data_IF_574052078820
#
_entry.id   IF_574052078820
#
_cell.length_a   1.000
_cell.length_b   1.000
_cell.length_c   1.000
_cell.angle_alpha   90.00
_cell.angle_beta   90.00
_cell.angle_gamma   90.00
#
_symmetry.space_group_name_H-M   'P 1'
#
loop_
_entity.id
_entity.type
_entity.pdbx_description
1 polymer ?
#
# COMPACT_ATOMS: atom_id res chain seq x y z
N UNK A 1 -4.58 20.16 22.23
CA UNK A 1 -5.38 20.81 20.91
C UNK A 1 -5.92 19.51 21.10
N UNK A 2 -7.30 19.30 21.88
CA UNK A 2 -7.47 17.53 22.19
C UNK A 2 -8.46 17.64 21.93
N UNK A 3 -9.13 18.04 21.19
CA UNK A 3 -10.93 17.79 20.36
C UNK A 3 -10.79 17.62 18.44
N UNK A 4 -9.79 17.27 17.95
CA UNK A 4 -9.29 17.06 16.54
C UNK A 4 -10.17 15.60 16.03
N UNK A 5 -10.34 14.74 17.13
CA UNK A 5 -10.56 12.69 16.26
C UNK A 5 -12.11 12.52 17.05
N UNK A 6 -13.00 12.60 16.53
CA UNK A 6 -14.17 11.72 17.72
C UNK A 6 -14.19 10.42 17.88
N UNK A 7 -13.29 9.26 17.20
CA UNK A 7 -13.17 8.23 17.39
C UNK A 7 -11.52 8.20 17.98
N UNK A 8 -11.24 8.10 19.37
CA UNK A 8 -9.75 7.84 19.69
C UNK A 8 -9.16 6.81 20.01
N UNK A 9 -10.82 5.98 21.07
CA UNK A 9 -10.32 4.68 21.51
C UNK A 9 -9.90 3.53 20.72
N UNK A 10 -8.99 2.91 20.88
CA UNK A 10 -8.56 2.19 20.21
C UNK A 10 -9.54 0.75 19.70
N UNK A 11 -10.62 0.29 20.58
CA UNK A 11 -11.37 -0.09 20.09
C UNK A 11 -12.59 -0.09 19.19
N UNK A 12 -12.95 1.32 19.72
CA UNK A 12 -13.97 2.08 19.05
C UNK A 12 -13.53 2.09 17.60
N UNK A 13 -12.28 2.93 17.13
CA UNK A 13 -11.39 2.71 15.92
C UNK A 13 -11.24 1.11 15.05
N UNK A 14 -11.03 0.14 15.74
CA UNK A 14 -10.87 -1.20 15.37
C UNK A 14 -12.17 -1.48 15.25
N UNK A 15 -13.19 -1.35 15.44
CA UNK A 15 -14.73 -1.38 15.22
C UNK A 15 -15.57 -0.73 14.26
N UNK A 16 -15.08 0.58 13.97
CA UNK A 16 -15.30 1.45 12.96
C UNK A 16 -14.77 0.84 11.42
N UNK A 17 -13.23 0.82 11.69
CA UNK A 17 -12.70 0.47 10.89
C UNK A 17 -12.88 -1.22 9.95
N UNK A 18 -13.35 -1.85 11.38
CA UNK A 18 -14.05 -3.58 10.43
C UNK A 18 -15.80 -3.03 9.73
N UNK A 19 -16.34 -2.17 10.44
CA UNK A 19 -17.61 -2.23 9.89
C UNK A 19 -17.55 -1.65 8.59
N UNK A 20 -16.45 -0.61 8.59
CA UNK A 20 -15.82 0.05 6.91
C UNK A 20 -15.97 -1.16 5.95
N UNK A 21 -14.91 -2.18 6.33
CA UNK A 21 -14.49 -3.16 5.27
C UNK A 21 -15.95 -3.94 5.52
N UNK A 22 -16.61 -4.33 6.20
CA UNK A 22 -18.31 -5.29 6.43
C UNK A 22 -18.88 -4.53 5.26
N UNK A 23 -18.87 -3.33 5.73
CA UNK A 23 -19.82 -2.28 4.58
C UNK A 23 -19.39 -1.96 3.51
N UNK A 24 -18.29 -1.88 2.74
CA UNK A 24 -17.60 -1.79 1.57
C UNK A 24 -17.85 -3.88 0.90
N UNK A 25 -17.62 -4.65 1.84
CA UNK A 25 -17.79 -5.80 1.03
C UNK A 25 -19.30 -6.26 0.87
N UNK A 26 -20.28 -5.91 1.21
CA UNK A 26 -21.48 -6.33 1.56
C UNK A 26 -22.18 -5.13 0.49
N UNK A 27 -22.06 -3.93 0.47
CA UNK A 27 -22.29 -3.25 -0.82
C UNK A 27 -22.37 -3.35 -1.92
N UNK A 28 -21.15 -4.51 -2.17
CA UNK A 28 -20.24 -4.74 -3.23
C UNK A 28 -21.33 -6.12 -3.59
N UNK A 29 -21.89 -6.90 -2.98
CA UNK A 29 -22.56 -8.10 -3.27
C UNK A 29 -23.85 -7.50 -3.63
N UNK A 30 -24.76 -6.15 -3.18
CA UNK A 30 -26.03 -5.68 -3.50
C UNK A 30 -26.21 -5.51 -5.38
N UNK A 31 -26.93 -6.07 -5.66
CA UNK A 31 -27.50 -5.70 -7.22
C UNK A 31 -27.44 -5.02 -7.86
N UNK A 32 -28.02 -3.65 -7.33
CA UNK A 32 -28.08 -1.90 -7.65
C UNK A 32 -26.71 -1.35 -7.65
N UNK A 33 -25.88 -2.03 -6.65
CA UNK A 33 -24.82 -1.45 -6.80
C UNK A 33 -23.50 -1.76 -7.68
N UNK A 34 -23.72 -3.06 -8.45
CA UNK A 34 -22.80 -4.50 -9.03
C UNK A 34 -22.00 -3.08 -10.26
N UNK A 35 -22.56 -1.96 -10.98
CA UNK A 35 -21.86 -1.45 -12.07
C UNK A 35 -20.69 -0.47 -11.35
N UNK A 36 -20.88 -0.08 -10.14
CA UNK A 36 -20.28 0.86 -9.33
C UNK A 36 -19.35 -0.08 -9.20
N UNK A 37 -19.17 -1.09 -8.45
CA UNK A 37 -18.20 -2.15 -8.23
C UNK A 37 -17.32 -2.80 -9.13
N UNK A 38 -17.94 -2.82 -10.08
CA UNK A 38 -17.34 -3.50 -11.59
C UNK A 38 -16.31 -2.42 -11.85
N UNK A 39 -16.71 -1.27 -11.78
CA UNK A 39 -15.66 -0.06 -12.04
C UNK A 39 -14.17 0.47 -11.06
N UNK A 40 -14.98 0.19 -10.07
CA UNK A 40 -14.63 0.70 -8.86
C UNK A 40 -13.96 -0.98 -8.17
N UNK A 41 -13.49 -0.94 -8.02
CA UNK A 41 -13.25 -3.14 -6.91
C UNK A 41 -13.05 -2.32 -5.83
N UNK A 42 -13.88 -3.28 -4.56
CA UNK A 42 -14.26 -2.99 -3.48
C UNK A 42 -12.95 -2.94 -2.55
N UNK A 43 -11.94 -3.15 -2.95
CA UNK A 43 -10.45 -3.12 -2.61
C UNK A 43 -9.86 -1.68 -2.51
N UNK A 44 -10.31 -0.80 -3.44
CA UNK A 44 -10.39 0.68 -3.48
C UNK A 44 -10.70 1.12 -2.32
N UNK A 45 -12.30 1.12 -2.36
CA UNK A 45 -13.18 1.44 -1.19
C UNK A 45 -12.47 1.25 -0.25
N UNK A 46 -12.24 -0.05 0.34
CA UNK A 46 -11.50 -0.58 1.99
C UNK A 46 -10.27 0.56 1.94
N UNK A 47 -9.73 1.29 0.88
CA UNK A 47 -8.25 1.68 0.99
C UNK A 47 -8.95 3.10 1.35
N UNK A 48 -9.56 3.56 0.90
CA UNK A 48 -10.03 5.31 0.68
C UNK A 48 -10.60 5.76 1.58
N UNK A 49 -11.77 4.12 2.02
CA UNK A 49 -12.78 5.24 2.97
C UNK A 49 -11.93 5.28 4.68
N UNK A 50 -11.30 4.72 4.39
CA UNK A 50 -10.70 5.11 6.12
C UNK A 50 -9.83 6.15 5.80
N UNK A 51 -9.13 6.54 4.64
CA UNK A 51 -7.93 7.41 4.48
C UNK A 51 -9.08 9.00 4.48
N UNK A 52 -9.94 8.32 4.23
CA UNK A 52 -10.95 9.73 3.67
C UNK A 52 -11.69 10.46 5.02
N UNK A 53 -11.47 9.46 6.06
CA UNK A 53 -12.18 9.36 7.59
C UNK A 53 -10.88 10.22 8.26
N UNK A 54 -9.70 9.75 8.20
CA UNK A 54 -8.43 10.15 8.78
C UNK A 54 -8.39 11.17 8.33
N UNK A 55 -8.32 11.84 6.99
CA UNK A 55 -7.59 13.46 6.49
C UNK A 55 -9.49 14.25 6.90
N UNK A 56 -10.43 13.53 7.00
CA UNK A 56 -12.01 14.55 7.24
C UNK A 56 -11.79 14.77 8.98
N UNK A 57 -10.71 14.04 9.38
CA UNK A 57 -10.17 14.47 11.39
C UNK A 57 -11.23 12.90 12.43
N UNK A 58 -11.91 12.35 11.47
CA UNK A 58 -12.87 11.26 11.74
C UNK A 58 -11.97 10.37 12.53
N UNK A 59 -10.45 9.96 12.16
CA UNK A 59 -10.17 9.05 12.81
C UNK A 59 -8.57 9.29 12.70
N UNK A 60 -7.97 9.01 13.99
CA UNK A 60 -6.35 9.84 14.26
C UNK A 60 -6.13 8.75 13.15
N UNK A 61 -4.13 9.78 12.79
CA UNK A 61 -3.12 9.34 12.15
C UNK A 61 -2.50 8.05 12.77
N UNK A 62 -2.34 7.93 14.06
CA UNK A 62 -1.56 7.14 15.10
C UNK A 62 -3.08 6.70 15.93
N UNK A 63 -2.58 4.98 16.53
CA UNK A 63 -3.24 4.80 17.30
C UNK A 63 -2.26 3.35 17.86
N UNK A 64 -2.63 2.82 18.91
CA UNK A 64 -1.88 1.65 19.18
C UNK A 64 -2.62 0.48 18.84
N UNK A 65 -3.94 0.19 17.98
CA UNK A 65 -4.77 -0.44 17.43
C UNK A 65 -4.08 -0.53 16.11
N UNK A 66 -3.23 -0.06 15.71
CA UNK A 66 -2.64 -0.24 13.99
C UNK A 66 -1.30 -1.21 14.41
N UNK A 67 -0.63 -0.81 15.34
CA UNK A 67 0.62 -1.45 15.81
C UNK A 67 -0.17 -3.14 16.46
N UNK A 68 -1.05 -3.03 17.33
CA UNK A 68 -1.36 -4.18 17.37
C UNK A 68 -2.23 -5.14 16.55
N UNK A 69 -2.86 -4.48 15.27
CA UNK A 69 -3.53 -5.24 13.82
C UNK A 69 -2.58 -5.55 12.80
N UNK A 70 -1.23 -4.94 13.17
CA UNK A 70 0.16 -5.06 12.34
C UNK A 70 1.04 -6.28 13.30
N UNK A 71 0.86 -6.61 14.59
CA UNK A 71 1.32 -7.57 14.89
C UNK A 71 0.75 -8.90 14.83
N UNK A 72 -0.77 -8.75 15.23
CA UNK A 72 -1.58 -10.26 15.34
C UNK A 72 -2.30 -10.49 14.56
N UNK A 73 -3.05 -9.64 13.73
CA UNK A 73 -3.89 -9.61 12.62
C UNK A 73 -3.45 -10.24 11.62
N UNK A 74 -2.05 -9.07 10.60
CA UNK A 74 -1.43 -9.38 9.56
C UNK A 74 -0.57 -11.04 9.72
N UNK A 75 -0.03 -11.31 10.53
CA UNK A 75 0.60 -12.69 10.62
C UNK A 75 -0.34 -13.51 10.18
N UNK A 76 -1.32 -13.02 10.67
CA UNK A 76 -2.40 -14.40 11.01
C UNK A 76 -3.31 -14.55 9.62
N UNK A 77 -3.07 -13.20 8.70
CA UNK A 77 -4.19 -13.23 7.90
C UNK A 77 -3.01 -13.99 6.43
N UNK A 78 -1.84 -13.31 6.40
CA UNK A 78 -1.07 -14.32 5.78
C UNK A 78 -0.49 -15.72 5.91
N UNK A 79 -0.72 -16.26 7.34
CA UNK A 79 -0.24 -17.77 7.10
C UNK A 79 -2.04 -18.02 6.32
N UNK A 80 -3.26 -17.52 6.60
CA UNK A 80 -4.31 -17.44 5.97
C UNK A 80 -4.40 -17.89 4.44
N UNK A 81 -3.90 -16.69 4.01
CA UNK A 81 -3.31 -16.77 2.41
C UNK A 81 -2.65 -17.17 2.05
N UNK A 82 -1.41 -17.87 2.90
CA UNK A 82 -0.24 -18.83 2.47
C UNK A 82 -0.55 -20.27 2.28
N UNK A 83 -1.60 -20.73 3.50
CA UNK A 83 -2.52 -21.93 2.85
C UNK A 83 -3.55 -22.37 1.65
N UNK A 84 -4.15 -20.95 1.04
CA UNK A 84 -4.44 -21.50 0.25
C UNK A 84 -3.95 -21.70 -1.38
N UNK A 85 -2.36 -21.16 -1.10
CA UNK A 85 -1.72 -21.43 -2.18
C UNK A 85 -1.57 -22.54 -2.21
N UNK A 86 -1.17 -22.67 -4.14
CA UNK A 86 -0.63 -23.75 -4.77
C UNK A 86 0.51 -23.71 -4.80
N UNK A 87 1.45 -24.23 -4.20
CA UNK A 87 2.41 -24.40 -4.20
C UNK A 87 2.66 -25.18 -5.67
N UNK A 88 2.67 -26.12 -5.83
CA UNK A 88 3.19 -27.45 -6.73
C UNK A 88 2.66 -26.80 -8.25
N UNK A 89 1.73 -25.59 -8.54
CA UNK A 89 1.05 -24.94 -9.79
C UNK A 89 2.21 -24.07 -9.74
N UNK A 90 2.63 -23.11 -8.83
CA UNK A 90 4.09 -21.84 -8.75
C UNK A 90 4.89 -22.77 -9.20
N UNK A 91 5.11 -24.13 -9.07
CA UNK A 91 6.17 -24.70 -9.54
C UNK A 91 5.78 -24.72 -10.62
N UNK A 92 4.78 -25.06 -11.61
CA UNK A 92 5.04 -26.18 -12.70
C UNK A 92 4.77 -24.33 -13.55
N UNK A 93 4.73 -22.83 -13.50
CA UNK A 93 4.81 -21.79 -13.63
C UNK A 93 6.68 -21.93 -13.91
N UNK A 94 7.48 -22.08 -13.47
CA UNK A 94 9.05 -22.72 -13.42
C UNK A 94 9.70 -21.22 -14.11
N UNK A 95 10.21 -21.49 -15.36
CA UNK A 95 11.00 -20.26 -16.11
C UNK A 95 9.95 -19.00 -16.53
N UNK A 96 9.19 -19.40 -16.71
CA UNK A 96 7.79 -18.29 -17.03
C UNK A 96 7.50 -17.63 -16.22
N UNK A 97 7.82 -17.88 -14.75
CA UNK A 97 7.16 -16.72 -14.13
C UNK A 97 8.34 -16.04 -13.45
N UNK A 98 9.50 -16.79 -13.49
CA UNK A 98 11.14 -15.84 -13.22
C UNK A 98 11.24 -14.93 -14.33
N UNK A 99 10.96 -15.12 -15.56
CA UNK A 99 11.04 -14.45 -16.70
C UNK A 99 9.87 -12.78 -16.30
N UNK A 100 9.19 -13.31 -15.82
CA UNK A 100 7.85 -12.13 -16.01
C UNK A 100 8.39 -11.57 -14.76
N UNK A 101 9.13 -11.92 -13.18
CA UNK A 101 9.75 -11.15 -12.17
C UNK A 101 10.78 -10.61 -12.64
N UNK A 102 11.36 -11.13 -13.57
CA UNK A 102 12.80 -10.41 -14.04
C UNK A 102 12.66 -8.86 -15.08
N UNK A 103 11.49 -9.63 -15.71
CA UNK A 103 11.09 -8.71 -16.79
C UNK A 103 10.85 -7.05 -16.30
N UNK A 104 9.34 -7.72 -14.86
CA UNK A 104 9.01 -6.36 -14.11
C UNK A 104 10.19 -5.52 -13.48
N UNK A 105 10.89 -6.35 -12.70
CA UNK A 105 11.94 -5.78 -11.92
C UNK A 105 13.18 -4.60 -12.99
N UNK A 106 12.87 -5.51 -14.38
CA UNK A 106 14.13 -4.68 -15.14
C UNK A 106 13.65 -2.76 -15.26
N UNK A 107 11.93 -3.60 -15.77
CA UNK A 107 11.20 -2.39 -16.05
C UNK A 107 11.15 -1.13 -14.91
N UNK A 108 11.24 -1.65 -13.30
CA UNK A 108 11.04 -0.57 -12.33
C UNK A 108 12.96 -0.04 -12.02
N UNK A 109 13.92 -1.13 -12.23
CA UNK A 109 15.03 -0.43 -12.68
C UNK A 109 15.26 0.55 -12.91
N UNK A 110 14.90 0.58 -14.16
CA UNK A 110 15.08 1.49 -15.31
C UNK A 110 14.26 2.94 -15.66
N UNK A 111 12.53 2.14 -15.42
CA UNK A 111 11.69 3.28 -15.41
C UNK A 111 11.39 4.07 -14.14
N UNK A 112 11.98 3.47 -13.20
CA UNK A 112 11.97 4.85 -11.73
C UNK A 112 13.07 5.76 -11.81
N UNK A 113 14.62 5.40 -12.68
CA UNK A 113 15.66 6.14 -12.61
C UNK A 113 15.31 7.36 -14.09
N UNK A 114 14.24 6.45 -15.18
CA UNK A 114 14.17 7.63 -16.26
C UNK A 114 13.01 8.30 -15.66
N UNK A 115 11.81 7.86 -14.88
CA UNK A 115 10.89 9.32 -14.49
C UNK A 115 11.57 9.91 -13.70
N UNK A 116 12.53 9.93 -12.89
CA UNK A 116 12.95 10.76 -11.91
C UNK A 116 13.65 11.12 -13.04
N UNK A 117 15.25 11.65 -14.10
CA UNK A 117 15.61 12.04 -14.73
C UNK A 117 14.81 13.23 -15.23
N UNK A 118 13.50 12.40 -16.00
CA UNK A 118 12.33 13.60 -16.33
C UNK A 118 12.13 14.57 -15.73
N UNK A 119 11.67 14.17 -14.04
CA UNK A 119 10.81 15.36 -13.34
C UNK A 119 11.88 16.08 -12.33
N UNK A 120 13.28 15.44 -12.41
CA UNK A 120 14.11 15.84 -11.23
C UNK A 120 14.41 17.22 -10.66
N UNK A 121 13.98 18.18 -11.91
CA UNK A 121 13.66 19.41 -11.98
C UNK A 121 12.74 20.07 -11.49
N UNK A 122 11.74 19.42 -10.83
CA UNK A 122 10.29 19.59 -10.54
C UNK A 122 10.46 19.47 -8.51
N UNK A 123 11.43 18.70 -8.19
CA UNK A 123 11.41 17.45 -6.92
C UNK A 123 12.75 18.41 -6.29
N UNK A 124 12.20 18.43 -4.86
CA UNK A 124 13.43 18.24 -4.10
C UNK A 124 14.48 17.15 -3.72
N UNK A 125 15.64 17.65 -4.13
CA UNK A 125 17.35 16.96 -4.10
C UNK A 125 17.25 16.03 -3.52
N UNK A 126 16.04 15.37 -2.59
CA UNK A 126 16.76 14.35 -2.06
C UNK A 126 15.02 13.21 -2.28
N UNK A 127 14.49 13.85 -3.19
CA UNK A 127 13.36 13.00 -3.50
C UNK A 127 13.38 11.81 -4.72
N UNK A 128 14.91 11.41 -4.97
CA UNK A 128 15.20 10.02 -5.61
C UNK A 128 15.16 9.24 -4.19
N UNK A 129 15.46 9.53 -2.72
CA UNK A 129 15.18 8.53 -1.31
C UNK A 129 13.96 8.05 -1.57
N UNK A 130 12.94 8.99 -1.56
CA UNK A 130 11.95 7.88 -1.93
C UNK A 130 11.36 7.00 -2.82
N UNK A 131 12.07 7.52 -4.22
CA UNK A 131 11.61 7.12 -5.22
C UNK A 131 12.44 5.58 -4.87
N UNK A 132 13.40 5.64 -4.75
CA UNK A 132 14.16 3.98 -4.35
C UNK A 132 13.57 3.47 -3.68
N UNK A 133 13.03 3.82 -2.63
CA UNK A 133 12.72 2.70 -1.13
C UNK A 133 11.38 2.31 -1.84
N UNK A 134 10.33 3.30 -2.52
CA UNK A 134 9.17 2.95 -3.24
C UNK A 134 9.72 1.65 -4.18
N UNK A 135 11.10 1.85 -5.08
CA UNK A 135 10.83 1.10 -5.87
C UNK A 135 11.27 -0.48 -5.43
N UNK A 136 12.00 -0.39 -4.14
CA UNK A 136 12.12 -1.60 -3.21
C UNK A 136 10.35 -2.36 -2.99
N UNK A 137 9.27 -1.31 -2.96
CA UNK A 137 8.51 -2.07 -2.52
C UNK A 137 7.46 -2.81 -3.54
N UNK A 138 7.77 -2.51 -5.03
CA UNK A 138 7.68 -2.73 -6.13
C UNK A 138 8.01 -4.33 -6.41
N UNK A 139 9.27 -4.02 -6.52
CA UNK A 139 10.22 -5.15 -6.56
C UNK A 139 10.18 -6.67 -5.59
N UNK A 140 9.46 -6.14 -4.04
CA UNK A 140 9.79 -6.93 -2.77
C UNK A 140 9.05 -6.81 -1.74
N UNK A 141 8.29 -5.83 -2.02
CA UNK A 141 6.87 -5.80 -1.09
C UNK A 141 7.52 -4.19 -0.04
N UNK A 142 6.90 -4.37 0.98
CA UNK A 142 7.31 -3.92 2.24
C UNK A 142 8.33 -3.78 2.49
N UNK A 143 8.82 -5.19 3.05
CA UNK A 143 10.15 -5.67 3.89
C UNK A 143 11.24 -4.83 3.05
N UNK A 144 11.07 -5.38 1.74
CA UNK A 144 12.29 -4.83 0.84
C UNK A 144 12.24 -3.22 1.01
N UNK A 145 11.42 -2.45 0.78
CA UNK A 145 11.12 -1.08 0.60
C UNK A 145 11.94 -0.65 2.03
N UNK A 146 11.39 -1.24 3.49
CA UNK A 146 12.02 -0.91 4.72
C UNK A 146 13.75 -1.14 4.71
N UNK A 147 13.65 -2.11 3.91
CA UNK A 147 15.59 -2.71 3.60
C UNK A 147 16.17 -1.19 3.12
N UNK A 148 15.76 -1.41 1.66
CA UNK A 148 16.31 0.18 1.00
C UNK A 148 16.31 1.39 2.04
N UNK A 149 15.28 1.80 2.35
CA UNK A 149 15.34 3.29 3.44
C UNK A 149 16.47 2.86 4.14
N UNK A 150 16.35 1.91 4.68
CA UNK A 150 17.72 1.46 6.23
C UNK A 150 19.07 1.71 5.53
N UNK A 151 19.17 0.98 4.21
CA UNK A 151 20.28 1.71 3.36
C UNK A 151 20.60 2.70 3.02
N UNK A 152 19.67 3.43 2.95
CA UNK A 152 20.00 5.09 2.48
C UNK A 152 20.23 5.93 3.76
N UNK A 153 19.82 5.63 4.97
CA UNK A 153 19.65 6.34 6.07
C UNK A 153 21.47 6.15 6.79
N UNK A 154 21.55 4.79 6.43
CA UNK A 154 23.33 4.72 6.94
C UNK A 154 23.82 4.94 5.75
N UNK A 155 23.70 4.71 5.21
CA UNK A 155 25.20 5.42 4.21
C UNK A 155 24.81 6.89 3.75
N UNK A 156 23.91 7.96 4.15
CA UNK A 156 23.73 9.03 3.86
C UNK A 156 24.22 10.24 4.96
N UNK A 157 24.42 8.91 6.18
CA UNK A 157 24.50 9.56 7.62
C UNK A 157 23.45 10.83 7.70
N UNK A 158 22.20 10.97 7.11
CA UNK A 158 21.50 11.56 7.36
C UNK A 158 20.41 10.51 7.54
N UNK A 159 19.16 10.98 8.22
CA UNK A 159 17.89 10.30 8.61
C UNK A 159 17.37 10.86 7.57
N UNK A 160 16.68 9.76 6.95
CA UNK A 160 16.09 10.37 5.35
C UNK A 160 14.91 11.70 5.66
N UNK A 161 15.05 12.45 5.27
CA UNK A 161 14.26 13.61 5.72
C UNK A 161 13.02 13.41 4.92
N UNK A 162 12.95 12.51 3.44
CA UNK A 162 11.46 12.15 3.16
C UNK A 162 10.28 12.04 3.70
N UNK A 163 9.35 11.90 3.97
CA UNK A 163 8.26 11.70 4.54
C UNK A 163 7.60 10.90 2.89
N UNK A 164 7.59 9.09 3.62
CA UNK A 164 6.91 8.21 2.40
C UNK A 164 5.56 8.37 2.59
N UNK A 165 4.81 8.92 3.67
CA UNK A 165 3.57 9.60 3.62
C UNK A 165 2.50 9.16 2.12
N UNK A 166 2.73 10.94 1.96
CA UNK A 166 2.54 11.22 0.79
C UNK A 166 2.68 10.48 -0.59
N UNK A 167 4.00 10.01 -0.59
CA UNK A 167 4.28 8.90 -1.90
C UNK A 167 3.62 7.58 -1.65
N UNK A 168 3.22 7.38 -0.31
CA UNK A 168 2.66 6.09 -0.46
C UNK A 168 1.57 6.10 -0.70
N UNK A 169 0.62 7.38 -0.45
CA UNK A 169 -0.32 7.70 -1.17
C UNK A 169 -0.76 7.98 -2.50
N UNK A 170 -0.39 8.61 -2.79
CA UNK A 170 0.38 8.65 -4.49
C UNK A 170 0.23 7.28 -5.23
N UNK A 171 1.07 6.65 -4.82
CA UNK A 171 1.77 5.41 -5.33
C UNK A 171 0.61 4.42 -5.35
N UNK A 172 -0.27 4.04 -3.84
CA UNK A 172 -1.47 3.66 -4.23
C UNK A 172 -2.88 3.96 -4.85
N UNK A 173 -2.64 5.03 -5.05
CA UNK A 173 -3.98 6.03 -5.73
C UNK A 173 -3.68 5.28 -7.21
N UNK A 174 -2.35 6.02 -8.01
CA UNK A 174 -1.85 5.46 -8.69
C UNK A 174 -1.88 3.98 -9.41
N UNK A 175 -1.28 3.09 -8.63
CA UNK A 175 -1.23 1.47 -8.53
C UNK A 175 -2.19 0.60 -9.12
N UNK A 176 -3.66 1.13 -8.19
CA UNK A 176 -5.02 0.73 -7.83
C UNK A 176 -5.82 0.75 -8.85
N UNK A 177 -5.76 2.68 -9.41
CA UNK A 177 -6.26 3.17 -10.73
C UNK A 177 -5.86 2.42 -11.59
N UNK A 178 -4.91 2.23 -12.21
CA UNK A 178 -4.47 1.52 -12.90
C UNK A 178 -4.11 -0.05 -12.96
N UNK A 179 -4.75 -0.75 -12.18
CA UNK A 179 -5.46 -1.87 -11.70
C UNK A 179 -6.86 -1.91 -12.27
N UNK A 180 -7.70 -1.60 -11.92
CA UNK A 180 -9.06 -0.77 -12.37
C UNK A 180 -9.08 -0.59 -13.75
N UNK A 181 -8.44 -0.07 -14.69
CA UNK A 181 -8.29 -0.10 -16.09
C UNK A 181 -7.75 -1.18 -17.00
N UNK A 182 -6.78 -2.27 -15.82
CA UNK A 182 -6.57 -3.13 -16.58
C UNK A 182 -7.34 -4.20 -16.35
N UNK A 183 -8.42 -3.91 -15.84
CA UNK A 183 -9.11 -5.39 -15.39
C UNK A 183 -10.94 -5.65 -16.12
#
# INVERSE_FOLDING_TARGET
MDALFPITEPTHLFAFLAAILGLVFWLSTLPPLKKLFEFVPPVIWAYFVPMIATTLGVTPDSSPVYSWMSRYLLPFSLFLLMITVDLPAILRLGKTALLMMLAGTAGIVIGAPVAYLIFKGFLPEDAWQGLAALSGSWIGGTANMVAVQQHIESTAQVATTVDLGPIIVVDTVVGYGWMGVLI
#
